data_IF_197192070653
#
_entry.id   IF_197192070653
#
_cell.length_a   1.000
_cell.length_b   1.000
_cell.length_c   1.000
_cell.angle_alpha   90.00
_cell.angle_beta   90.00
_cell.angle_gamma   90.00
#
_symmetry.space_group_name_H-M   'P 1'
#
loop_
_entity.id
_entity.type
_entity.pdbx_description
1 polymer ?
#
# COMPACT_ATOMS: atom_id res chain seq x y z
N UNK A 1 -0.55 -5.86 -8.90
CA UNK A 1 -0.61 -5.03 -7.49
C UNK A 1 -0.50 -6.61 -6.36
N UNK A 2 0.82 -6.35 -6.03
CA UNK A 2 0.85 -7.26 -4.75
C UNK A 2 0.93 -6.79 -3.55
N UNK A 3 0.98 -7.27 -2.68
CA UNK A 3 0.56 -7.40 -0.86
C UNK A 3 1.40 -5.67 -0.57
N UNK A 4 0.92 -4.74 0.15
CA UNK A 4 1.78 -3.41 0.43
C UNK A 4 2.80 -3.63 2.17
N UNK A 5 2.20 -4.61 2.68
CA UNK A 5 2.24 -5.35 3.63
C UNK A 5 4.34 -5.99 3.71
N UNK A 6 4.60 -5.33 4.58
CA UNK A 6 6.25 -5.55 4.37
C UNK A 6 6.30 -7.00 5.14
N UNK A 7 7.50 -7.39 5.50
CA UNK A 7 7.98 -8.04 6.94
C UNK A 7 7.63 -8.05 8.17
N UNK A 8 7.81 -6.71 8.45
CA UNK A 8 7.10 -6.53 10.06
C UNK A 8 5.93 -5.84 10.09
N UNK A 9 5.47 -6.72 11.13
CA UNK A 9 4.15 -6.24 11.43
C UNK A 9 3.62 -5.03 11.60
N UNK A 10 2.37 -4.55 10.80
CA UNK A 10 1.83 -3.11 10.52
C UNK A 10 2.92 -2.34 10.14
N UNK A 11 3.85 -2.52 9.16
CA UNK A 11 4.53 -1.28 8.66
C UNK A 11 4.16 -2.36 6.97
N UNK A 12 3.93 -0.91 6.08
CA UNK A 12 3.20 -1.35 4.58
C UNK A 12 4.58 -0.43 3.88
N UNK A 13 4.86 -0.54 2.54
CA UNK A 13 5.03 0.00 1.90
C UNK A 13 4.48 0.42 0.36
N UNK A 14 5.33 1.31 -0.35
CA UNK A 14 4.00 1.86 -1.14
C UNK A 14 4.77 2.61 -2.32
N UNK A 15 4.49 2.85 -3.61
CA UNK A 15 5.39 4.18 -4.48
C UNK A 15 6.96 3.28 -4.65
N UNK A 16 7.86 3.93 -5.49
CA UNK A 16 8.89 3.92 -5.85
C UNK A 16 9.61 2.98 -4.94
N UNK A 17 9.38 3.16 -3.28
CA UNK A 17 9.89 2.14 -2.13
C UNK A 17 9.49 0.77 -2.87
N UNK A 18 7.98 0.56 -3.00
CA UNK A 18 7.71 -0.81 -3.17
C UNK A 18 7.78 -1.29 -4.64
N UNK A 19 7.89 -0.94 -5.64
CA UNK A 19 7.94 -0.99 -6.86
C UNK A 19 9.48 -0.90 -7.58
N UNK A 20 9.99 -0.05 -7.43
CA UNK A 20 11.07 0.67 -8.34
C UNK A 20 10.81 1.66 -8.49
N UNK A 21 11.64 2.54 -9.33
CA UNK A 21 11.54 3.79 -10.47
C UNK A 21 10.80 4.46 -11.28
N UNK A 22 8.95 4.99 -10.58
CA UNK A 22 8.26 4.74 -11.72
C UNK A 22 7.78 6.13 -11.98
N UNK A 23 6.48 6.75 -11.99
CA UNK A 23 6.04 7.36 -12.18
C UNK A 23 5.11 7.94 -11.79
N UNK A 24 4.76 9.54 -10.97
CA UNK A 24 3.76 10.07 -9.81
C UNK A 24 2.35 9.56 -9.99
N UNK A 25 2.23 9.01 -10.75
CA UNK A 25 0.81 8.59 -11.22
C UNK A 25 0.66 7.53 -10.53
N UNK A 26 1.58 6.51 -10.63
CA UNK A 26 1.81 5.11 -9.90
C UNK A 26 2.06 5.26 -8.51
N UNK A 27 2.46 6.17 -8.11
CA UNK A 27 2.85 6.26 -6.42
C UNK A 27 1.80 6.73 -5.97
N UNK A 28 1.12 7.68 -6.49
CA UNK A 28 -0.52 7.98 -6.47
C UNK A 28 -1.39 6.81 -6.29
N UNK A 29 -0.92 6.02 -7.24
CA UNK A 29 -1.97 4.63 -7.40
C UNK A 29 -2.14 3.57 -6.48
N UNK A 30 -0.94 3.55 -6.50
CA UNK A 30 -0.38 2.44 -5.65
C UNK A 30 -0.58 3.02 -3.69
N UNK A 31 -0.43 4.43 -3.07
CA UNK A 31 -0.77 5.21 -2.16
C UNK A 31 -2.12 4.42 -1.79
N UNK A 32 -2.84 4.50 -2.98
CA UNK A 32 -4.58 4.65 -2.41
C UNK A 32 -4.59 3.27 -2.12
N UNK A 33 -3.91 2.40 -2.87
CA UNK A 33 -4.41 0.39 -2.80
C UNK A 33 -3.58 0.27 -1.48
N UNK A 34 -2.49 0.92 -1.06
CA UNK A 34 -1.86 0.52 0.40
C UNK A 34 -3.01 1.07 1.37
N UNK A 35 -3.32 2.29 1.32
CA UNK A 35 -4.54 2.81 2.44
C UNK A 35 -5.77 1.84 2.25
N UNK A 36 -5.76 0.85 1.49
CA UNK A 36 -7.24 -0.03 1.60
C UNK A 36 -6.56 -1.15 2.41
N UNK A 37 -5.59 -1.30 1.98
CA UNK A 37 -4.95 -2.83 2.68
C UNK A 37 -4.23 -2.07 4.26
N UNK A 38 -3.84 -1.10 4.56
CA UNK A 38 -3.88 -0.25 6.31
C UNK A 38 -5.03 -0.67 6.70
N UNK A 39 -6.48 -0.12 6.12
CA UNK A 39 -7.37 -0.12 6.63
C UNK A 39 -8.13 -1.26 6.86
N UNK A 40 -8.02 -2.06 6.43
CA UNK A 40 -8.18 -3.94 6.19
C UNK A 40 -8.12 -4.32 7.27
N UNK A 41 -6.27 -3.86 7.17
CA UNK A 41 -5.51 -5.45 8.62
C UNK A 41 -5.85 -3.84 9.90
N UNK A 42 -6.00 -3.27 10.19
CA UNK A 42 -6.44 -2.47 10.98
C UNK A 42 -7.93 -2.83 11.87
N UNK A 43 -9.00 -2.48 11.15
CA UNK A 43 -10.21 -2.68 11.31
C UNK A 43 -10.84 -3.97 11.07
N UNK A 44 -10.61 -4.81 10.06
CA UNK A 44 -11.21 -6.10 9.43
C UNK A 44 -12.03 -6.12 8.21
N UNK A 45 -12.22 -5.00 7.56
CA UNK A 45 -13.01 -4.39 7.07
C UNK A 45 -12.15 -2.75 6.54
N UNK A 46 -12.78 -2.49 5.21
CA UNK A 46 -12.65 -1.09 4.41
C UNK A 46 -13.87 -0.80 3.82
N UNK A 47 -13.70 0.47 3.87
CA UNK A 47 -15.04 1.06 2.99
C UNK A 47 -14.50 2.12 2.11
N UNK A 48 -13.29 2.23 1.93
CA UNK A 48 -12.41 2.76 0.43
C UNK A 48 -12.14 2.05 -0.96
#
# INVERSE_FOLDING_TARGET
AGKYATSVPNVFTAGDMHRGQSLVVWAIREGRDCAREVDEALMGYTML
#
